data_IF_426740013178
#
_entry.id   IF_426740013178
#
_cell.length_a   1.000
_cell.length_b   1.000
_cell.length_c   1.000
_cell.angle_alpha   90.00
_cell.angle_beta   90.00
_cell.angle_gamma   90.00
#
_symmetry.space_group_name_H-M   'P 1'
#
loop_
_entity.id
_entity.type
_entity.pdbx_description
1 polymer ?
#
# COMPACT_ATOMS: atom_id res chain seq x y z
N UNK A 1 4.33 20.19 11.89
CA UNK A 1 3.46 19.36 12.25
C UNK A 1 3.54 18.28 11.50
N UNK A 2 3.84 17.18 12.42
CA UNK A 2 3.68 15.74 12.10
C UNK A 2 2.17 15.44 11.77
N UNK A 3 2.07 15.35 10.32
CA UNK A 3 0.66 14.82 9.45
C UNK A 3 0.72 13.82 9.13
N UNK A 4 -0.55 13.12 9.65
CA UNK A 4 -0.79 11.21 9.22
C UNK A 4 -1.50 11.43 7.75
N UNK A 5 -2.00 10.58 7.03
CA UNK A 5 -3.26 10.53 6.20
C UNK A 5 -4.58 9.62 7.22
N UNK A 6 -5.59 10.61 6.74
CA UNK A 6 -6.91 10.12 7.23
C UNK A 6 -7.32 9.17 6.16
N UNK A 7 -6.90 9.17 4.42
CA UNK A 7 -7.57 8.48 3.95
C UNK A 7 -6.49 8.42 2.37
N UNK A 8 -6.67 7.40 1.78
CA UNK A 8 -5.46 7.06 0.48
C UNK A 8 -4.97 8.46 0.11
N UNK A 9 -5.69 9.04 -0.32
CA UNK A 9 -5.59 10.61 -1.19
C UNK A 9 -4.96 11.89 -0.48
N UNK A 10 -4.86 10.79 1.23
CA UNK A 10 -4.11 12.41 2.04
C UNK A 10 -2.65 11.98 2.36
N UNK A 11 -2.09 10.38 1.82
CA UNK A 11 -0.74 9.63 1.95
C UNK A 11 0.21 10.35 1.39
N UNK A 12 0.36 11.45 -0.16
CA UNK A 12 1.05 12.34 -0.59
C UNK A 12 1.79 13.25 0.15
N UNK A 13 0.62 13.71 1.15
CA UNK A 13 0.89 15.15 2.22
C UNK A 13 1.16 14.52 2.99
N UNK A 14 1.09 13.59 3.45
CA UNK A 14 1.53 13.23 4.92
C UNK A 14 3.01 12.80 4.37
N UNK A 15 3.32 11.88 3.79
CA UNK A 15 4.88 11.58 3.69
C UNK A 15 5.81 13.12 3.62
N UNK A 16 4.76 14.07 2.88
CA UNK A 16 5.47 15.21 2.88
C UNK A 16 6.15 15.98 4.20
N UNK A 17 5.09 15.70 4.98
CA UNK A 17 4.98 15.84 5.96
C UNK A 17 6.06 15.56 7.50
N UNK A 18 5.97 13.44 7.29
CA UNK A 18 6.53 13.11 8.00
C UNK A 18 7.84 12.88 7.20
N UNK A 19 8.69 13.04 7.78
CA UNK A 19 10.04 12.29 7.15
C UNK A 19 10.56 10.96 7.84
N UNK A 20 9.87 10.72 8.98
CA UNK A 20 10.61 9.17 9.48
C UNK A 20 9.33 8.31 8.67
N UNK A 21 8.08 8.30 8.77
CA UNK A 21 7.44 7.37 7.65
C UNK A 21 8.02 7.40 6.29
N UNK A 22 8.31 8.66 5.64
CA UNK A 22 8.72 8.35 4.42
C UNK A 22 9.85 7.29 4.24
N UNK A 23 11.03 7.56 5.13
CA UNK A 23 12.44 7.04 4.95
C UNK A 23 11.49 5.74 5.26
N UNK A 24 10.79 4.98 6.26
CA UNK A 24 10.84 4.02 6.29
C UNK A 24 9.83 3.16 5.22
N UNK A 25 9.01 3.94 4.79
CA UNK A 25 8.12 3.50 3.43
C UNK A 25 9.32 3.51 2.28
N UNK A 26 10.23 4.18 2.08
CA UNK A 26 11.18 3.75 1.16
C UNK A 26 11.94 2.49 1.53
N UNK A 27 12.51 2.22 2.61
CA UNK A 27 13.39 1.29 3.11
C UNK A 27 12.17 -0.03 2.77
N UNK A 28 10.85 -0.11 3.34
CA UNK A 28 10.24 -1.40 2.79
C UNK A 28 10.36 -1.48 1.20
N UNK A 29 9.66 -0.39 0.28
CA UNK A 29 9.95 -0.22 -1.36
C UNK A 29 11.38 -1.39 -1.29
N UNK A 30 12.08 -1.00 -1.10
CA UNK A 30 13.64 -1.74 -0.92
C UNK A 30 13.87 -3.17 -0.57
N UNK A 31 13.54 -3.09 0.80
CA UNK A 31 13.67 -5.07 1.15
C UNK A 31 12.35 -5.42 0.59
N UNK A 32 11.23 -5.24 1.18
CA UNK A 32 10.25 -6.03 1.46
C UNK A 32 9.51 -6.65 0.26
N UNK A 33 9.34 -7.81 -0.10
CA UNK A 33 8.82 -8.58 -1.11
C UNK A 33 7.52 -7.80 -1.86
N UNK A 34 7.36 -8.01 -2.95
CA UNK A 34 6.04 -7.46 -3.45
C UNK A 34 5.99 -8.35 -4.67
N UNK A 35 4.83 -9.37 -3.81
CA UNK A 35 3.91 -10.73 -4.55
C UNK A 35 3.40 -10.24 -6.03
N UNK A 36 3.06 -10.54 -7.01
CA UNK A 36 2.51 -10.41 -8.12
C UNK A 36 2.84 -11.36 -9.30
N UNK A 37 2.11 -11.49 -10.08
CA UNK A 37 2.87 -12.05 -11.36
C UNK A 37 3.32 -11.31 -12.27
N UNK A 38 2.67 -9.83 -12.24
CA UNK A 38 3.31 -8.77 -13.00
C UNK A 38 4.45 -8.22 -13.14
N UNK A 39 4.93 -8.24 -11.64
CA UNK A 39 6.37 -7.89 -11.35
C UNK A 39 7.47 -9.25 -11.86
N UNK A 40 7.10 -10.39 -11.74
CA UNK A 40 7.98 -11.31 -12.25
C UNK A 40 8.63 -11.46 -13.73
N UNK A 41 9.88 -11.80 -13.78
CA UNK A 41 10.40 -11.84 -14.94
C UNK A 41 11.19 -10.92 -15.20
N UNK A 42 13.02 -10.54 -15.73
CA UNK A 42 13.95 -9.88 -15.98
C UNK A 42 13.61 -8.64 -15.08
N UNK A 43 13.75 -7.38 -15.08
CA UNK A 43 13.98 -6.26 -14.07
C UNK A 43 12.65 -5.55 -13.61
N UNK A 44 11.45 -6.27 -14.04
CA UNK A 44 10.39 -5.78 -13.74
C UNK A 44 10.18 -5.55 -12.55
N UNK A 45 10.88 -6.10 -11.64
CA UNK A 45 10.36 -5.69 -10.15
C UNK A 45 11.49 -5.08 -9.77
N UNK A 46 12.39 -4.52 -9.87
CA UNK A 46 13.49 -3.47 -9.81
C UNK A 46 12.61 -1.93 -10.60
N UNK A 47 12.29 -2.22 -11.76
CA UNK A 47 11.19 -0.93 -12.23
C UNK A 47 9.76 -0.69 -11.27
N UNK A 48 9.22 -1.55 -10.77
CA UNK A 48 8.54 -1.41 -10.13
C UNK A 48 8.90 -0.84 -8.79
N UNK A 49 9.57 -0.85 -8.06
CA UNK A 49 10.36 -0.18 -7.12
C UNK A 49 10.58 1.10 -6.93
N UNK A 50 11.35 1.41 -8.74
CA UNK A 50 11.93 2.87 -8.92
C UNK A 50 10.69 3.54 -9.18
N UNK A 51 9.49 3.34 -9.57
CA UNK A 51 8.33 4.06 -9.59
C UNK A 51 7.99 4.49 -8.38
N UNK A 52 7.54 3.19 -7.79
CA UNK A 52 7.19 3.71 -5.94
C UNK A 52 7.86 4.76 -5.73
N UNK A 53 9.16 4.33 -5.58
CA UNK A 53 10.65 5.18 -4.75
C UNK A 53 10.26 6.96 -5.20
N UNK A 54 9.96 6.85 -6.51
CA UNK A 54 9.70 8.17 -7.31
C UNK A 54 8.36 9.23 -6.86
N UNK A 55 7.18 8.03 -6.64
CA UNK A 55 6.05 8.34 -6.08
C UNK A 55 6.32 8.92 -4.51
N UNK A 56 6.81 8.29 -3.50
CA UNK A 56 6.70 8.53 -2.53
C UNK A 56 8.03 9.20 -2.42
N UNK A 57 8.42 9.82 -3.15
CA UNK A 57 9.04 11.06 -2.76
C UNK A 57 8.69 12.13 -3.77
N UNK A 58 7.48 12.59 -4.26
CA UNK A 58 6.99 13.55 -4.72
C UNK A 58 7.12 14.00 -6.25
N UNK A 59 7.92 12.60 -6.72
CA UNK A 59 8.30 12.90 -7.99
C UNK A 59 7.33 12.93 -9.36
N UNK A 60 6.64 11.79 -8.73
CA UNK A 60 5.49 11.18 -9.78
C UNK A 60 4.17 11.49 -8.52
N UNK A 61 3.16 11.74 -9.19
CA UNK A 61 2.18 11.88 -9.34
C UNK A 61 1.20 10.33 -9.30
N UNK A 62 0.39 10.34 -8.69
CA UNK A 62 0.14 8.93 -8.43
C UNK A 62 -0.75 8.20 -10.21
N UNK A 63 -1.16 9.42 -10.43
CA UNK A 63 -1.40 9.24 -12.24
C UNK A 63 -0.19 8.98 -12.77
N UNK A 64 0.78 9.29 -12.92
CA UNK A 64 2.27 9.46 -13.35
C UNK A 64 2.96 8.08 -13.12
N UNK A 65 2.52 7.78 -11.97
CA UNK A 65 3.21 6.39 -11.80
C UNK A 65 2.72 4.90 -12.31
N UNK A 66 1.14 5.60 -12.17
CA UNK A 66 0.34 4.13 -12.91
C UNK A 66 0.90 4.30 -14.80
N UNK A 67 0.98 5.40 -15.25
CA UNK A 67 0.96 5.45 -16.62
C UNK A 67 2.76 4.52 -16.70
N UNK A 68 3.67 5.29 -15.90
CA UNK A 68 4.91 4.75 -16.20
C UNK A 68 4.93 3.08 -15.70
N UNK A 69 4.26 2.58 -14.65
CA UNK A 69 4.16 1.11 -14.66
C UNK A 69 3.43 0.74 -15.98
N UNK A 70 2.16 0.70 -16.80
CA UNK A 70 2.12 0.31 -17.88
C UNK A 70 3.26 0.25 -18.81
N UNK A 71 3.87 1.39 -19.37
CA UNK A 71 5.03 1.83 -19.89
C UNK A 71 6.18 1.00 -19.60
N UNK A 72 6.75 0.93 -18.33
CA UNK A 72 8.32 -0.07 -18.31
C UNK A 72 7.71 -1.07 -18.05
N UNK A 73 6.57 -1.81 -17.80
CA UNK A 73 6.28 -3.02 -17.23
C UNK A 73 4.99 -3.61 -18.75
N UNK A 74 5.49 -3.65 -19.54
CA UNK A 74 4.29 -3.86 -20.87
C UNK A 74 3.96 -5.36 -20.77
N UNK A 75 2.82 -5.84 -21.28
CA UNK A 75 2.40 -6.66 -20.86
C UNK A 75 2.91 -8.00 -22.39
N UNK A 76 3.71 -7.63 -23.12
CA UNK A 76 4.18 -8.30 -24.39
C UNK A 76 5.33 -8.40 -23.73
N UNK A 77 6.10 -8.05 -22.59
CA UNK A 77 7.53 -8.26 -22.57
C UNK A 77 7.36 -9.57 -21.74
N UNK A 78 6.64 -9.63 -20.62
CA UNK A 78 5.95 -10.59 -19.46
C UNK A 78 5.85 -11.86 -19.68
N UNK A 79 6.54 -13.01 -19.09
CA UNK A 79 5.90 -14.34 -19.48
C UNK A 79 4.51 -15.32 -19.06
N UNK A 80 3.84 -13.90 -18.58
CA UNK A 80 2.59 -13.84 -18.31
C UNK A 80 1.35 -13.41 -19.54
N UNK A 81 2.26 -13.11 -20.28
CA UNK A 81 1.43 -12.13 -21.46
C UNK A 81 0.19 -12.57 -22.31
N UNK A 82 -0.17 -13.73 -21.82
CA UNK A 82 -1.46 -14.88 -22.30
C UNK A 82 -2.42 -14.49 -21.74
N UNK A 83 -1.85 -14.03 -20.50
CA UNK A 83 -3.01 -14.21 -18.99
C UNK A 83 -4.02 -12.89 -18.52
N UNK A 84 -5.16 -13.08 -18.78
CA UNK A 84 -6.14 -11.91 -18.93
C UNK A 84 -6.47 -11.75 -17.83
N UNK A 85 -5.87 -12.36 -16.54
CA UNK A 85 -6.01 -12.67 -15.24
C UNK A 85 -4.75 -11.68 -14.41
N UNK A 86 -3.47 -11.72 -14.87
CA UNK A 86 -2.33 -11.18 -14.37
C UNK A 86 -2.89 -9.40 -15.53
N UNK A 87 -2.70 -9.71 -16.47
CA UNK A 87 -3.19 -8.16 -17.28
C UNK A 87 -4.79 -8.07 -17.24
N UNK A 88 -5.37 -8.00 -16.35
CA UNK A 88 -7.07 -7.32 -16.45
C UNK A 88 -6.78 -5.80 -16.52
N UNK A 89 -7.83 -5.63 -17.36
CA UNK A 89 -7.82 -3.83 -17.07
C UNK A 89 -7.29 -2.93 -16.02
N UNK A 90 -7.18 -1.84 -16.11
CA UNK A 90 -6.23 -1.36 -14.88
C UNK A 90 -5.32 -2.13 -13.77
N UNK A 91 -5.22 -3.06 -14.36
CA UNK A 91 -3.72 -4.01 -13.84
C UNK A 91 -2.86 -3.28 -12.96
N UNK A 92 -2.50 -2.08 -13.66
CA UNK A 92 -1.65 -1.02 -13.09
C UNK A 92 -1.74 -0.04 -12.26
N UNK A 93 -2.98 0.86 -12.18
CA UNK A 93 -3.85 1.18 -11.20
C UNK A 93 -3.43 0.41 -10.01
N UNK A 94 -4.36 -0.93 -9.71
CA UNK A 94 -4.13 -2.00 -8.94
C UNK A 94 -2.93 -2.26 -8.30
N UNK A 95 -1.73 -2.50 -9.16
CA UNK A 95 -0.79 -2.63 -8.71
C UNK A 95 -0.10 -1.43 -7.72
N UNK A 96 -0.16 -0.25 -8.39
CA UNK A 96 0.48 0.99 -7.77
C UNK A 96 -0.49 1.49 -6.55
N UNK A 97 -1.63 1.28 -6.38
CA UNK A 97 -2.64 1.87 -5.28
C UNK A 97 -2.34 0.76 -4.38
N UNK A 98 -2.21 -0.63 -4.54
CA UNK A 98 -2.23 -1.58 -3.33
C UNK A 98 -1.05 -1.67 -2.91
N UNK A 99 0.36 -1.61 -3.28
CA UNK A 99 1.73 -1.39 -2.66
C UNK A 99 1.52 -0.40 -2.35
N UNK A 100 1.02 1.09 -2.95
CA UNK A 100 1.70 2.35 -2.44
C UNK A 100 0.72 2.19 -0.82
N UNK A 101 -0.61 2.50 -0.66
CA UNK A 101 -1.21 1.79 0.31
C UNK A 101 -0.61 1.10 1.50
N UNK A 102 0.35 -0.30 0.69
CA UNK A 102 0.19 -1.24 1.73
C UNK A 102 1.56 -0.59 2.67
N UNK A 103 2.71 0.38 1.70
CA UNK A 103 3.62 0.50 2.05
C UNK A 103 3.70 1.63 3.24
N UNK A 104 2.67 2.29 2.93
CA UNK A 104 2.26 3.50 4.14
C UNK A 104 2.07 2.68 5.40
N UNK A 105 0.91 2.16 5.15
CA UNK A 105 0.41 1.49 6.12
C UNK A 105 1.07 1.11 6.97
N UNK A 106 1.81 -0.37 6.69
CA UNK A 106 3.25 -0.88 7.33
C UNK A 106 4.21 0.05 7.57
N UNK A 107 4.99 1.09 6.86
CA UNK A 107 5.41 2.07 7.87
C UNK A 107 5.25 2.94 8.59
N UNK A 108 3.94 3.21 9.25
CA UNK A 108 3.46 3.66 9.86
C UNK A 108 3.24 2.97 11.05
N UNK A 109 2.49 1.20 11.51
CA UNK A 109 2.72 0.49 12.27
C UNK A 109 3.91 -0.25 12.92
N UNK A 110 5.28 -0.18 11.98
CA UNK A 110 6.57 -0.65 11.83
C UNK A 110 6.83 0.89 13.23
N UNK A 111 6.79 2.10 12.69
CA UNK A 111 6.69 3.68 13.60
C UNK A 111 6.22 3.54 14.65
N UNK A 112 5.43 2.83 15.22
CA UNK A 112 4.35 2.74 16.34
C UNK A 112 4.77 1.79 16.85
N UNK A 113 5.40 0.90 16.72
CA UNK A 113 5.94 -0.74 17.40
C UNK A 113 6.97 0.09 17.82
N UNK A 114 8.10 0.47 17.05
CA UNK A 114 9.50 1.20 17.60
C UNK A 114 9.11 2.24 18.96
N UNK A 115 7.89 2.84 18.71
CA UNK A 115 7.78 3.68 19.60
C UNK A 115 6.94 3.52 21.07
N UNK A 116 6.86 1.60 21.05
CA UNK A 116 6.25 1.27 22.25
C UNK A 116 5.57 1.54 22.07
N UNK A 117 4.28 1.95 21.10
CA UNK A 117 2.66 1.64 21.15
C UNK A 117 1.95 -0.04 20.63
N UNK A 118 1.00 -0.12 21.29
CA UNK A 118 0.26 -1.48 20.92
C UNK A 118 -0.53 -0.99 20.19
N UNK A 119 -1.32 0.05 20.26
CA UNK A 119 -2.14 0.55 19.56
C UNK A 119 -2.67 1.70 18.27
N UNK A 120 -3.17 0.95 17.40
CA UNK A 120 -3.58 2.61 16.11
C UNK A 120 -5.03 2.49 16.10
N UNK A 121 -5.13 3.37 15.02
CA UNK A 121 -6.78 4.03 15.09
C UNK A 121 -6.55 3.79 13.40
N UNK A 122 -8.05 3.10 12.74
CA UNK A 122 -8.47 3.50 11.32
C UNK A 122 -9.46 4.58 11.18
N UNK A 123 -9.30 5.89 11.04
CA UNK A 123 -10.25 6.60 10.56
C UNK A 123 -11.26 6.34 9.39
N UNK A 124 -12.56 6.75 9.33
CA UNK A 124 -13.46 6.80 8.61
C UNK A 124 -12.78 7.17 7.38
N UNK A 125 -13.21 7.28 5.93
CA UNK A 125 -12.86 7.49 4.94
C UNK A 125 -13.85 8.15 4.21
N UNK A 126 -13.73 9.46 3.80
CA UNK A 126 -14.86 10.23 3.47
C UNK A 126 -15.61 9.70 1.81
N UNK A 127 -15.01 8.60 1.44
CA UNK A 127 -15.10 7.54 0.21
C UNK A 127 -15.20 6.55 0.55
N UNK A 128 -15.65 5.69 1.42
CA UNK A 128 -15.77 4.52 2.05
C UNK A 128 -17.11 4.05 1.47
N UNK A 129 -17.02 2.43 1.26
CA UNK A 129 -18.45 2.21 1.18
C UNK A 129 -19.11 1.40 2.74
N UNK A 130 -20.30 2.21 2.85
CA UNK A 130 -20.40 2.22 4.66
C UNK A 130 -21.12 0.22 4.75
N UNK A 131 -21.31 -0.16 4.11
CA UNK A 131 -21.65 -1.84 3.94
C UNK A 131 -20.46 -2.62 3.38
N UNK A 132 -19.49 -2.20 3.06
CA UNK A 132 -18.00 -3.55 3.00
C UNK A 132 -17.36 -3.58 4.58
N UNK A 133 -17.16 -4.77 4.66
CA UNK A 133 -16.56 -5.52 5.24
C UNK A 133 -15.64 -4.48 6.46
N UNK A 134 -14.24 -3.90 5.46
CA UNK A 134 -13.54 -2.83 6.33
C UNK A 134 -13.85 -1.99 6.82
N UNK A 135 -15.16 -1.16 6.33
CA UNK A 135 -15.95 0.07 7.04
C UNK A 135 -16.39 -0.47 8.43
N UNK A 136 -16.97 -1.70 8.53
CA UNK A 136 -18.19 -2.20 9.37
C UNK A 136 -17.03 -2.61 10.69
N UNK A 137 -15.48 -3.25 10.08
CA UNK A 137 -15.13 -3.96 11.03
C UNK A 137 -14.01 -2.81 11.77
N UNK A 138 -13.35 -1.92 10.76
CA UNK A 138 -11.80 -1.73 11.15
C UNK A 138 -12.34 -0.42 10.89
N UNK A 139 -12.75 0.51 10.42
CA UNK A 139 -13.23 2.04 9.90
C UNK A 139 -13.79 2.79 11.58
N UNK A 140 -12.98 3.66 11.75
CA UNK A 140 -13.74 4.49 13.01
C UNK A 140 -13.10 3.53 14.45
N UNK A 141 -12.42 2.62 14.55
CA UNK A 141 -11.93 1.81 15.55
C UNK A 141 -10.54 1.65 15.66
N UNK A 142 -10.10 1.70 17.18
CA UNK A 142 -8.55 1.55 17.66
C UNK A 142 -8.20 -0.33 17.30
N UNK A 143 -7.22 -0.28 17.04
CA UNK A 143 -6.90 -1.92 16.68
C UNK A 143 -5.17 -1.97 17.00
N UNK A 144 -4.99 -3.32 17.57
CA UNK A 144 -3.89 -3.84 17.84
C UNK A 144 -3.03 -4.20 16.52
N UNK A 145 -1.38 -3.24 16.72
CA UNK A 145 -0.69 -3.14 15.93
C UNK A 145 -0.50 -4.32 15.45
N UNK A 146 0.41 -4.91 16.34
CA UNK A 146 0.95 -6.42 15.95
C UNK A 146 -0.07 -6.88 14.89
N UNK A 147 -1.42 -7.32 15.46
CA UNK A 147 -2.37 -8.17 14.69
C UNK A 147 -2.57 -7.09 13.28
N UNK A 148 -2.65 -6.52 13.35
CA UNK A 148 -2.67 -5.69 12.48
C UNK A 148 -1.48 -5.67 11.19
N UNK A 149 -0.52 -5.70 11.47
CA UNK A 149 1.07 -5.52 10.75
C UNK A 149 1.21 -7.09 10.26
N UNK A 150 0.72 -7.83 11.20
CA UNK A 150 0.69 -9.65 10.54
C UNK A 150 -0.51 -9.69 9.83
N UNK A 151 -1.47 -9.39 10.19
CA UNK A 151 -2.24 -9.45 8.61
C UNK A 151 -1.75 -8.87 6.86
N UNK A 152 -1.20 -7.66 7.47
CA UNK A 152 -0.69 -7.06 6.22
C UNK A 152 0.58 -7.91 5.48
N UNK A 153 1.43 -8.06 6.30
CA UNK A 153 2.72 -8.82 6.19
C UNK A 153 2.22 -10.15 5.16
N UNK A 154 1.31 -11.02 6.09
CA UNK A 154 0.78 -12.42 5.53
C UNK A 154 0.24 -12.70 4.35
N UNK A 155 -0.38 -11.25 4.38
CA UNK A 155 -1.19 -11.40 2.78
C UNK A 155 -0.72 -10.79 1.62
N UNK A 156 0.40 -9.93 1.76
CA UNK A 156 0.96 -9.29 0.59
C UNK A 156 2.15 -9.78 0.48
N UNK A 157 2.95 -10.54 1.84
CA UNK A 157 4.45 -10.99 1.67
C UNK A 157 4.53 -12.23 1.30
N UNK A 158 3.99 -12.89 1.97
CA UNK A 158 3.96 -14.53 2.34
C UNK A 158 2.30 -14.72 0.89
N UNK A 159 1.69 -14.01 0.35
CA UNK A 159 0.72 -14.71 -0.29
C UNK A 159 -0.14 -15.60 0.30
N UNK A 160 -0.43 -14.95 1.77
CA UNK A 160 -1.36 -15.66 2.32
C UNK A 160 -2.81 -15.43 2.78
N UNK A 161 -3.33 -15.11 1.51
CA UNK A 161 -4.60 -14.07 1.54
C UNK A 161 -6.05 -14.63 2.41
N UNK A 162 -5.65 -14.18 3.13
CA UNK A 162 -6.73 -14.62 4.82
C UNK A 162 -8.34 -13.72 4.23
N UNK A 163 -9.35 -13.99 4.66
CA UNK A 163 -10.28 -13.05 4.33
C UNK A 163 -10.56 -12.06 5.81
N UNK A 164 -9.62 -12.31 6.70
CA UNK A 164 -9.68 -11.37 7.89
C UNK A 164 -9.60 -10.15 7.00
N UNK A 165 -10.38 -8.54 7.54
CA UNK A 165 -10.17 -7.40 6.91
C UNK A 165 -8.17 -6.96 7.04
N UNK A 166 -8.14 -6.11 6.51
CA UNK A 166 -6.74 -5.70 6.46
C UNK A 166 -6.69 -4.31 5.79
N UNK A 167 -5.90 -3.60 5.87
CA UNK A 167 -5.56 -2.48 5.44
C UNK A 167 -4.21 -2.51 4.59
N UNK A 168 -4.40 -2.05 3.06
CA UNK A 168 -5.47 -2.05 2.10
C UNK A 168 -6.03 -3.80 2.12
N UNK A 169 -7.38 -3.43 2.40
CA UNK A 169 -8.15 -5.00 1.69
C UNK A 169 -8.24 -5.72 0.27
N UNK A 170 -8.14 -4.23 -0.38
CA UNK A 170 -8.28 -4.53 -1.65
C UNK A 170 -7.81 -3.40 -2.28
N UNK A 171 -7.26 -3.09 -3.73
CA UNK A 171 -6.87 -1.70 -4.66
C UNK A 171 -7.52 -0.72 -4.43
N UNK A 172 -8.71 -0.79 -4.30
CA UNK A 172 -9.17 0.69 -4.24
C UNK A 172 -9.81 0.79 -2.76
N UNK A 173 -9.00 0.32 -1.59
CA UNK A 173 -8.99 0.34 -0.40
C UNK A 173 -8.74 2.33 -0.25
N UNK A 174 -9.57 2.39 0.16
CA UNK A 174 -9.54 4.20 1.42
C UNK A 174 -9.24 4.57 2.33
N UNK A 175 -8.92 3.53 2.89
CA UNK A 175 -8.77 3.19 4.75
C UNK A 175 -7.35 3.05 4.70
N UNK A 176 -6.29 3.87 5.59
CA UNK A 176 -5.28 3.98 6.21
C UNK A 176 -5.13 4.14 8.01
N UNK A 177 -4.02 3.22 8.45
CA UNK A 177 -3.56 3.61 9.91
C UNK A 177 -2.89 5.11 10.09
N UNK A 178 -3.63 5.18 11.20
CA UNK A 178 -2.86 6.50 12.12
C UNK A 178 -2.31 6.07 13.10
N UNK A 179 -1.51 6.91 14.37
CA UNK A 179 -1.53 6.69 15.54
C UNK A 179 -2.66 7.29 16.18
N UNK A 180 -2.58 6.17 17.45
CA UNK A 180 -3.78 7.39 18.50
C UNK A 180 -2.89 8.93 18.75
N UNK A 181 -3.76 10.07 19.26
CA UNK A 181 -3.16 10.95 19.81
C UNK A 181 -2.94 10.44 21.31
#
# INVERSE_FOLDING_TARGET
>A
MIVYASEFSEIPQALRNNPSVKERMLALISANKISGKVTEGDDRLVKLRQILSLLTNDQFSLNEAIREVEHQLPRHTSMHSGSNQVFASNWAERLVRTQFSRFYNQAVLEDQLDKGRSECYVPPSSQEDTISQCSQTLAGRSHDISHLLKLLVTSYEEGKWEITPKIPDHPHCTHVVKPIP
#
